data_IF_798950481585
#
_entry.id   IF_798950481585
#
_cell.length_a   1.000
_cell.length_b   1.000
_cell.length_c   1.000
_cell.angle_alpha   90.00
_cell.angle_beta   90.00
_cell.angle_gamma   90.00
#
_symmetry.space_group_name_H-M   'P 1'
#
loop_
_entity.id
_entity.type
_entity.pdbx_description
1 polymer ?
#
# COMPACT_ATOMS: atom_id res chain seq x y z
N UNK A 1 24.84 9.24 6.14
CA UNK A 1 24.16 8.62 6.92
C UNK A 1 22.50 9.33 6.93
N UNK A 2 22.97 10.61 6.17
CA UNK A 2 20.95 11.43 6.15
C UNK A 2 20.34 10.53 5.17
N UNK A 3 20.52 9.58 4.57
CA UNK A 3 19.85 8.95 3.44
C UNK A 3 18.33 8.15 4.16
N UNK A 4 19.12 7.42 4.89
CA UNK A 4 17.93 6.10 6.06
C UNK A 4 16.83 7.14 6.07
N UNK A 5 17.14 8.30 7.27
CA UNK A 5 15.55 9.38 7.87
C UNK A 5 14.98 9.26 7.06
N UNK A 6 15.44 9.99 6.02
CA UNK A 6 14.29 10.51 4.91
C UNK A 6 14.09 9.51 3.55
N UNK A 7 14.31 8.28 3.86
CA UNK A 7 13.58 7.13 3.26
C UNK A 7 12.76 6.76 4.31
N UNK A 8 12.84 6.46 5.25
CA UNK A 8 12.24 5.78 6.49
C UNK A 8 10.96 7.14 6.75
N UNK A 9 10.70 7.96 6.78
CA UNK A 9 9.95 9.23 6.48
C UNK A 9 8.71 9.50 5.37
N UNK A 10 9.38 8.64 4.26
CA UNK A 10 8.74 8.46 3.14
C UNK A 10 7.77 7.24 2.87
N UNK A 11 8.36 6.24 3.42
CA UNK A 11 7.77 4.81 3.98
C UNK A 11 6.38 5.14 4.69
N UNK A 12 6.65 6.17 5.79
CA UNK A 12 5.82 6.11 6.35
C UNK A 12 4.46 6.90 5.97
N UNK A 13 4.75 7.88 4.96
CA UNK A 13 4.13 8.40 4.81
C UNK A 13 2.84 8.35 3.70
N UNK A 14 3.53 6.86 3.20
CA UNK A 14 2.85 6.05 1.95
C UNK A 14 2.44 5.36 2.38
N UNK A 15 2.76 4.56 3.87
CA UNK A 15 1.23 4.06 4.93
C UNK A 15 0.33 4.61 5.15
N UNK A 16 0.37 5.66 5.46
CA UNK A 16 -0.77 6.40 5.94
C UNK A 16 -1.73 6.94 4.69
N UNK A 17 -1.22 7.06 3.56
CA UNK A 17 -1.80 6.92 2.57
C UNK A 17 -2.53 6.08 2.13
N UNK A 18 -1.56 5.16 1.69
CA UNK A 18 -2.52 4.01 0.73
C UNK A 18 -2.33 2.58 2.02
N UNK A 19 -2.25 2.77 3.17
CA UNK A 19 -2.15 1.72 4.07
C UNK A 19 -0.85 0.53 4.12
N UNK A 20 -0.71 -0.47 5.10
CA UNK A 20 0.75 -1.05 5.20
C UNK A 20 0.64 -2.33 4.22
N UNK A 21 -0.08 -1.96 3.43
CA UNK A 21 0.15 -3.44 2.60
C UNK A 21 0.80 -3.56 1.37
N UNK A 22 1.90 -3.72 1.26
CA UNK A 22 3.30 -3.58 0.63
C UNK A 22 3.19 -3.99 -1.09
N UNK A 23 2.14 -4.99 -0.90
CA UNK A 23 1.28 -5.22 -2.19
C UNK A 23 0.57 -4.05 -3.15
N UNK A 24 -0.18 -3.75 -1.79
CA UNK A 24 -1.57 -2.46 -2.37
C UNK A 24 -0.72 -1.20 -2.66
N UNK A 25 0.30 -0.77 -1.52
CA UNK A 25 1.33 0.39 -2.12
C UNK A 25 2.41 0.18 -3.27
N UNK A 26 2.99 -0.72 -3.36
CA UNK A 26 3.58 -1.16 -4.59
C UNK A 26 2.49 -1.21 -6.53
N UNK A 27 1.33 -1.49 -6.17
CA UNK A 27 0.43 -0.76 -6.90
C UNK A 27 0.29 0.47 -7.13
N UNK A 28 0.47 1.72 -6.24
CA UNK A 28 0.13 2.83 -6.46
C UNK A 28 1.10 3.44 -7.14
N UNK A 29 1.97 2.51 -7.09
CA UNK A 29 3.21 3.82 -7.66
C UNK A 29 3.52 2.91 -9.27
N UNK A 30 2.25 2.38 -9.72
CA UNK A 30 2.17 1.75 -11.33
C UNK A 30 1.68 3.24 -11.59
N UNK A 31 2.30 3.61 -12.44
CA UNK A 31 1.86 4.48 -13.23
C UNK A 31 0.61 4.29 -14.40
N UNK A 32 0.68 3.02 -15.18
CA UNK A 32 -0.36 2.73 -15.72
C UNK A 32 -1.48 1.79 -14.90
N UNK A 33 -1.10 1.49 -13.93
CA UNK A 33 -2.05 0.71 -12.79
C UNK A 33 -1.31 -0.83 -13.54
N UNK A 34 -2.07 -1.74 -12.79
CA UNK A 34 -1.87 -3.32 -13.37
C UNK A 34 -1.60 -4.08 -12.41
N UNK A 35 -1.14 -5.11 -12.44
CA UNK A 35 -0.83 -6.53 -11.05
C UNK A 35 0.29 -6.47 -11.28
N UNK A 36 1.28 -6.98 -9.94
CA UNK A 36 2.90 -7.03 -9.49
C UNK A 36 3.50 -8.06 -11.03
N UNK A 37 4.40 -8.64 -11.29
CA UNK A 37 4.53 -9.50 -12.56
C UNK A 37 5.07 -10.53 -11.18
N UNK A 38 4.20 -11.75 -11.67
CA UNK A 38 4.26 -12.50 -11.03
C UNK A 38 3.00 -12.77 -9.38
N UNK A 39 2.34 -11.93 -9.44
CA UNK A 39 1.18 -12.28 -8.29
C UNK A 39 0.02 -13.15 -9.32
N UNK A 40 0.25 -14.29 -8.07
CA UNK A 40 -1.35 -15.33 -8.08
C UNK A 40 -2.59 -14.84 -8.27
N UNK A 41 -3.80 -15.22 -8.96
CA UNK A 41 -4.87 -14.84 -8.33
C UNK A 41 -5.16 -14.92 -6.59
N UNK A 42 -4.62 -16.53 -5.64
CA UNK A 42 -4.91 -16.64 -4.55
C UNK A 42 -3.81 -15.09 -3.75
N UNK A 43 -2.97 -15.26 -4.17
CA UNK A 43 -2.20 -13.93 -3.34
C UNK A 43 -2.65 -12.77 -3.55
N UNK A 44 -3.52 -12.31 -4.65
CA UNK A 44 -4.45 -10.94 -5.02
C UNK A 44 -5.74 -10.62 -4.22
N UNK A 45 -6.38 -11.74 -4.14
CA UNK A 45 -7.55 -12.50 -3.45
C UNK A 45 -7.23 -12.58 -1.78
N UNK A 46 -6.05 -13.06 -1.29
CA UNK A 46 -5.75 -12.79 -0.22
C UNK A 46 -5.64 -11.50 0.50
N UNK A 47 -4.80 -10.78 -0.15
CA UNK A 47 -4.54 -9.19 -0.21
C UNK A 47 -5.52 -8.27 0.04
N UNK A 48 -6.45 -8.84 -1.01
CA UNK A 48 -7.97 -8.06 -0.98
C UNK A 48 -9.03 -8.57 0.05
N UNK A 49 -8.98 -9.47 0.32
CA UNK A 49 -9.57 -9.27 2.07
C UNK A 49 -8.81 -8.93 3.15
N UNK A 50 -7.82 -8.71 3.11
CA UNK A 50 -7.18 -7.96 4.09
C UNK A 50 -7.00 -6.77 4.03
N UNK A 51 -7.06 -5.96 2.94
CA UNK A 51 -7.85 -4.61 2.86
C UNK A 51 -8.82 -4.72 3.32
N UNK A 52 -9.84 -4.84 3.15
CA UNK A 52 -11.33 -4.43 3.22
C UNK A 52 -11.86 -4.89 4.77
N UNK A 53 -10.90 -6.15 5.48
CA UNK A 53 -11.13 -6.32 6.70
C UNK A 53 -10.11 -5.62 7.78
N UNK A 54 -9.04 -5.28 7.44
CA UNK A 54 -8.17 -4.31 8.50
C UNK A 54 -8.67 -2.89 9.20
N UNK A 55 -9.44 -2.18 9.14
CA UNK A 55 -9.99 -1.23 9.17
C UNK A 55 -9.45 -0.12 7.69
N UNK A 56 -9.33 -0.80 6.89
CA UNK A 56 -8.25 0.36 6.20
C UNK A 56 -8.26 1.72 6.17
N UNK A 57 -9.93 2.22 6.03
CA UNK A 57 -10.56 3.64 6.23
C UNK A 57 -10.11 4.34 7.17
N UNK A 58 -10.24 3.69 8.69
CA UNK A 58 -10.13 4.00 9.61
C UNK A 58 -8.46 4.49 9.82
N UNK A 59 -7.40 3.16 9.78
CA UNK A 59 -6.16 3.91 9.30
C UNK A 59 -5.01 4.36 8.12
N UNK A 60 -6.07 4.80 6.99
CA UNK A 60 -5.83 5.79 6.38
C UNK A 60 -6.53 6.88 6.01
N UNK A 61 -5.60 7.95 5.47
CA UNK A 61 -6.46 9.28 4.92
C UNK A 61 -7.61 9.02 3.58
N UNK A 62 -8.10 7.32 3.77
CA UNK A 62 -9.16 7.16 2.59
C UNK A 62 -10.13 8.33 3.09
N UNK A 63 -10.78 8.81 2.18
CA UNK A 63 -12.20 9.69 1.89
C UNK A 63 -12.00 11.29 2.98
N UNK A 64 -10.69 11.30 3.18
CA UNK A 64 -10.70 12.47 3.84
C UNK A 64 -9.52 13.65 3.52
N UNK A 65 -9.55 13.49 2.08
CA UNK A 65 -9.36 14.62 1.43
C UNK A 65 -10.69 16.06 1.03
#
# INVERSE_FOLDING_TARGET
>A
IENGKSALTAEQKLEKKFGQSPVFVASTLLEDGGTLKGATAASLLKEAIHVISCGYEDKTDWGKE
#
